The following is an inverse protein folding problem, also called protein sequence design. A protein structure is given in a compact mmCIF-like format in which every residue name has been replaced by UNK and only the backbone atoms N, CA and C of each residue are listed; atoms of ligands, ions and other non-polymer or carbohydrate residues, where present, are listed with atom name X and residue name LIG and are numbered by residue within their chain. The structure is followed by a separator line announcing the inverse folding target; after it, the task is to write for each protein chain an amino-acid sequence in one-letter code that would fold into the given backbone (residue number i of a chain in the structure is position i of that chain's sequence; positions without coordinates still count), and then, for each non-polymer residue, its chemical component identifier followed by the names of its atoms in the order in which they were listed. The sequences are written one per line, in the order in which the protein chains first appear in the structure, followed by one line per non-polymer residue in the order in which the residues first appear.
data_IF_548302370100
#
_entry.id   IF_548302370100
#
_cell.length_a   1.000
_cell.length_b   1.000
_cell.length_c   1.000
_cell.angle_alpha   90.00
_cell.angle_beta   90.00
_cell.angle_gamma   90.00
#
_symmetry.space_group_name_H-M   'P 1'
#
loop_
_entity.id
_entity.type
_entity.pdbx_description
1 polymer ?
#
# COMPACT_ATOMS: atom_id res chain seq x y z
N UNK A 1 20.07 -12.47 -9.53
CA UNK A 1 20.29 -11.09 -9.19
C UNK A 1 19.63 -10.13 -10.23
N UNK A 2 20.28 -9.96 -11.69
CA UNK A 2 20.09 -8.62 -12.51
C UNK A 2 18.66 -8.70 -12.40
N UNK A 3 17.78 -9.40 -12.46
CA UNK A 3 16.16 -9.51 -12.87
C UNK A 3 15.44 -8.25 -11.57
N UNK A 4 15.88 -9.04 -10.08
CA UNK A 4 15.17 -8.34 -8.97
C UNK A 4 15.77 -7.04 -9.20
N UNK A 5 17.17 -6.71 -9.20
CA UNK A 5 17.84 -5.71 -8.92
C UNK A 5 17.24 -4.82 -9.72
N UNK A 6 16.40 -4.56 -10.73
CA UNK A 6 15.41 -3.66 -11.88
C UNK A 6 14.19 -4.38 -12.01
N UNK A 7 13.58 -4.92 -11.03
CA UNK A 7 12.35 -4.72 -11.14
C UNK A 7 11.76 -4.23 -10.74
N UNK A 8 10.38 -4.07 -11.52
CA UNK A 8 9.70 -2.79 -11.21
C UNK A 8 7.96 -3.56 -11.17
N UNK A 9 7.48 -2.81 -9.95
CA UNK A 9 5.99 -3.57 -9.16
C UNK A 9 5.12 -2.23 -9.49
N UNK A 10 3.98 -2.70 -10.19
CA UNK A 10 2.79 -1.70 -10.05
C UNK A 10 1.72 -2.71 -9.51
N UNK A 11 0.80 -2.53 -8.39
CA UNK A 11 -0.28 -3.08 -8.24
C UNK A 11 -1.53 -2.19 -7.86
N UNK A 12 -2.54 -2.43 -8.44
CA UNK A 12 -3.28 -0.98 -8.37
C UNK A 12 -4.24 -1.88 -7.29
N UNK A 13 -5.71 -1.22 -6.61
CA UNK A 13 -6.90 -1.69 -6.30
C UNK A 13 -6.90 -3.28 -5.06
N UNK A 14 -5.99 -2.89 -4.22
CA UNK A 14 -5.67 -4.02 -2.66
C UNK A 14 -6.65 -4.16 -2.33
N UNK A 15 -6.84 -4.72 -2.33
CA UNK A 15 -8.00 -5.26 -1.03
C UNK A 15 -7.64 -6.35 -0.08
N UNK A 16 -7.06 -6.69 1.01
CA UNK A 16 -6.80 -7.80 1.51
C UNK A 16 -7.56 -7.61 2.93
N UNK A 17 -8.47 -8.92 3.00
CA UNK A 17 -9.76 -8.79 3.91
C UNK A 17 -9.26 -10.02 5.24
N UNK A 18 -9.10 -9.86 6.23
CA UNK A 18 -9.49 -11.34 7.41
C UNK A 18 -11.46 -11.30 7.80
N UNK A 19 -11.93 -12.62 7.79
CA UNK A 19 -12.97 -12.66 8.60
C UNK A 19 -13.33 -13.64 9.35
N UNK A 20 -13.88 -13.14 10.73
CA UNK A 20 -14.29 -14.46 11.72
C UNK A 20 -15.87 -14.14 11.57
N UNK A 21 -15.97 -15.06 12.69
CA UNK A 21 -17.56 -14.86 12.71
C UNK A 21 -18.34 -13.52 13.46
N UNK A 22 -17.57 -12.58 13.98
CA UNK A 22 -17.81 -12.09 14.69
C UNK A 22 -17.39 -10.39 14.09
N UNK A 23 -16.32 -10.45 13.46
CA UNK A 23 -15.34 -8.96 12.98
C UNK A 23 -14.96 -9.17 11.28
N UNK A 24 -14.34 -8.89 11.14
CA UNK A 24 -13.41 -8.27 9.96
C UNK A 24 -12.56 -7.70 9.87
N UNK A 25 -11.31 -7.67 9.64
CA UNK A 25 -9.86 -6.50 9.38
C UNK A 25 -10.23 -6.85 8.03
N UNK A 26 -9.26 -5.41 7.47
CA UNK A 26 -8.55 -5.49 6.15
C UNK A 26 -7.82 -4.67 5.94
N UNK A 27 -6.96 -4.73 4.98
CA UNK A 27 -6.36 -3.52 4.31
C UNK A 27 -6.17 -2.86 2.74
N UNK A 28 -6.85 -1.89 2.83
CA UNK A 28 -7.44 -1.67 1.72
C UNK A 28 -5.92 -0.49 0.88
N UNK A 29 -5.67 -0.72 -0.25
CA UNK A 29 -4.50 0.24 -0.59
C UNK A 29 -4.42 0.27 -2.26
N UNK A 30 -5.04 1.78 -2.42
CA UNK A 30 -5.44 2.31 -3.67
C UNK A 30 -4.02 1.89 -5.00
N UNK A 31 -3.03 2.36 -4.20
CA UNK A 31 -1.66 1.50 -5.66
C UNK A 31 -0.67 1.91 -4.93
N UNK A 32 0.32 1.08 -5.54
CA UNK A 32 1.70 0.56 -4.88
C UNK A 32 2.41 0.45 -6.10
N UNK A 33 3.44 1.36 -6.06
CA UNK A 33 4.84 1.08 -7.15
C UNK A 33 5.74 1.20 -6.65
N UNK A 34 6.81 0.13 -6.78
CA UNK A 34 8.13 -0.09 -6.59
C UNK A 34 9.14 0.20 -7.98
N UNK A 35 10.31 0.75 -7.83
CA UNK A 35 11.00 1.17 -9.18
C UNK A 35 12.38 1.22 -8.96
N UNK A 36 12.90 0.72 -9.54
CA UNK A 36 14.82 0.98 -9.29
C UNK A 36 15.08 2.53 -10.21
N UNK A 37 15.96 3.41 -9.41
CA UNK A 37 15.99 4.77 -9.54
C UNK A 37 17.25 4.76 -9.51
N UNK A 38 18.26 5.67 -10.23
CA UNK A 38 19.28 6.34 -10.29
C UNK A 38 19.52 6.69 -8.31
N UNK A 39 20.77 7.38 -8.49
CA UNK A 39 20.99 8.36 -6.83
C UNK A 39 19.86 9.59 -6.85
N UNK A 40 19.73 10.01 -7.60
CA UNK A 40 18.70 11.29 -7.68
C UNK A 40 17.20 10.98 -7.62
N UNK A 41 16.83 9.65 -7.72
CA UNK A 41 15.13 9.11 -7.88
C UNK A 41 14.79 8.76 -8.70
N UNK A 42 15.33 9.04 -10.02
CA UNK A 42 14.91 9.00 -11.25
C UNK A 42 15.01 7.65 -11.86
N UNK A 43 13.62 7.02 -12.31
CA UNK A 43 13.70 5.81 -12.97
C UNK A 43 14.72 5.07 -13.20
N UNK A 44 15.38 4.24 -13.60
CA UNK A 44 16.84 3.92 -14.64
C UNK A 44 17.32 2.82 -14.23
N UNK A 45 17.66 1.79 -15.35
CA UNK A 45 17.89 0.60 -15.41
C UNK A 45 19.66 0.68 -15.03
N UNK A 46 19.98 -0.55 -14.05
CA UNK A 46 21.02 0.09 -13.28
C UNK A 46 21.61 -1.75 -13.70
N UNK A 47 22.75 -1.74 -14.30
CA UNK A 47 23.67 -2.77 -14.29
C UNK A 47 24.75 -2.93 -13.68
N UNK A 48 25.20 -3.39 -12.49
CA UNK A 48 26.17 -3.06 -11.45
C UNK A 48 27.20 -3.98 -11.69
N UNK A 49 27.03 -4.85 -12.66
CA UNK A 49 28.14 -5.78 -13.11
C UNK A 49 29.11 -5.06 -14.28
N UNK A 50 28.57 -4.18 -15.28
CA UNK A 50 29.41 -3.52 -15.79
C UNK A 50 29.89 -2.02 -15.33
N UNK A 51 29.70 -1.74 -14.50
CA UNK A 51 30.09 -0.63 -13.33
C UNK A 51 31.12 -0.47 -12.68
N UNK A 52 31.81 0.44 -12.84
CA UNK A 52 34.00 0.42 -11.69
C UNK A 52 33.05 1.62 -10.57
N UNK A 53 33.40 1.19 -9.60
CA UNK A 53 33.72 2.14 -8.14
C UNK A 53 32.55 2.36 -7.66
N UNK A 54 31.88 3.05 -6.62
CA UNK A 54 30.69 3.29 -5.58
C UNK A 54 29.24 3.25 -5.87
N UNK A 55 29.21 3.36 -7.47
CA UNK A 55 28.04 3.04 -7.40
C UNK A 55 27.38 1.53 -7.97
N UNK A 56 28.59 0.87 -7.85
CA UNK A 56 28.37 -0.94 -8.02
C UNK A 56 27.26 -0.87 -6.38
N UNK A 57 28.13 -0.11 -5.56
CA UNK A 57 27.89 -0.70 -4.02
C UNK A 57 26.11 -0.13 -3.83
N UNK A 58 25.80 0.39 -4.17
CA UNK A 58 24.44 1.06 -3.77
C UNK A 58 23.22 0.60 -4.80
N UNK A 59 22.19 0.09 -4.36
CA UNK A 59 21.10 -0.04 -5.11
C UNK A 59 20.02 0.83 -4.48
N UNK A 60 19.77 1.87 -5.39
CA UNK A 60 18.29 2.88 -5.00
C UNK A 60 16.86 2.16 -5.71
N UNK A 61 16.19 2.21 -4.94
CA UNK A 61 14.66 2.16 -5.05
C UNK A 61 13.65 3.12 -4.53
N UNK A 62 12.99 3.56 -4.88
CA UNK A 62 12.01 4.23 -4.82
C UNK A 62 10.13 3.30 -4.39
N UNK A 63 9.65 3.42 -3.35
CA UNK A 63 8.23 2.83 -3.05
C UNK A 63 7.52 4.23 -2.87
N UNK A 64 6.30 4.08 -3.49
CA UNK A 64 5.49 4.99 -3.31
C UNK A 64 3.71 4.04 -3.24
N UNK A 65 2.92 4.39 -2.23
CA UNK A 65 1.60 3.63 -1.42
C UNK A 65 0.84 4.56 -1.66
N UNK A 66 -0.29 4.76 -2.05
CA UNK A 66 -1.42 5.50 -2.14
C UNK A 66 -3.04 5.23 -1.22
N UNK A 67 -3.08 5.67 -0.50
CA UNK A 67 -4.31 5.05 -0.01
C UNK A 67 -4.67 4.12 0.63
N UNK A 68 -3.00 4.11 1.33
CA UNK A 68 -3.00 2.59 2.21
C UNK A 68 -3.92 3.42 3.60
N UNK A 69 -4.96 2.20 3.48
CA UNK A 69 -5.99 2.11 5.11
C UNK A 69 -6.28 0.86 5.69
N UNK A 70 -6.19 1.12 6.93
CA UNK A 70 -6.06 -0.42 7.74
C UNK A 70 -7.80 -0.11 8.64
N UNK A 71 -8.96 -0.92 8.38
CA UNK A 71 -9.61 -1.18 8.69
C UNK A 71 -10.06 -2.30 9.72
N UNK A 72 -10.87 -2.39 11.18
CA UNK A 72 -11.19 -3.07 11.75
C UNK A 72 -12.90 -3.06 12.17
N UNK A 73 -13.95 -3.58 11.56
CA UNK A 73 -15.45 -3.55 11.69
C UNK A 73 -15.93 -5.06 12.33
N UNK A 74 -16.29 -4.29 13.44
CA UNK A 74 -17.22 -5.43 14.68
C UNK A 74 -18.46 -5.45 13.56
N UNK A 75 -18.70 -6.64 13.82
CA UNK A 75 -20.02 -7.32 12.98
C UNK A 75 -20.92 -7.76 14.72
N UNK A 76 -21.50 -6.56 14.56
CA UNK A 76 -22.92 -6.42 15.48
C UNK A 76 -23.39 -7.53 14.30
N UNK A 77 -23.81 -8.91 14.88
CA UNK A 77 -24.86 -10.03 15.06
C UNK A 77 -26.08 -8.73 15.06
N UNK A 78 -26.64 -8.91 14.18
CA UNK A 78 -28.10 -8.34 13.91
C UNK A 78 -28.85 -8.85 14.85
N UNK A 79 -29.06 -9.16 16.19
CA UNK A 79 -30.19 -9.60 16.98
C UNK A 79 -31.25 -8.37 16.61
N UNK A 80 -32.13 -9.32 15.49
CA UNK A 80 -33.56 -8.72 15.88
C UNK A 80 -33.89 -7.21 15.63
N UNK A 81 -33.87 -6.61 14.49
CA UNK A 81 -34.85 -5.38 14.29
C UNK A 81 -35.82 -5.95 13.62
N UNK A 82 -37.07 -5.62 14.94
CA UNK A 82 -38.44 -6.09 14.05
C UNK A 82 -38.96 -5.12 13.33
N UNK A 83 -39.35 -5.74 12.15
CA UNK A 83 -40.07 -4.98 10.80
C UNK A 83 -40.66 -3.74 11.32
N UNK A 84 -39.84 -2.72 10.55
CA UNK A 84 -40.96 -1.24 11.01
C UNK A 84 -40.94 -0.88 8.73
N UNK A 85 -42.12 -1.83 8.66
CA UNK A 85 -42.74 -1.17 7.34
C UNK A 85 -42.75 0.91 7.60
N UNK A 86 -42.06 1.16 6.63
CA UNK A 86 -42.16 3.18 6.41
C UNK A 86 -42.48 2.95 4.98
N UNK A 87 -43.28 3.00 4.15
CA UNK A 87 -43.66 3.22 3.10
C UNK A 87 -42.63 4.86 2.47
N UNK A 88 -42.18 4.71 1.66
CA UNK A 88 -41.41 6.25 0.71
C UNK A 88 -40.13 6.06 0.05
N UNK A 89 -40.80 5.90 -1.45
CA UNK A 89 -39.85 6.72 -2.29
C UNK A 89 -38.70 5.82 -2.90
N UNK A 90 -38.80 4.89 -3.38
CA UNK A 90 -37.71 4.04 -4.19
C UNK A 90 -37.05 5.25 -5.17
N UNK A 91 -35.81 5.40 -5.51
CA UNK A 91 -34.92 5.23 -6.96
C UNK A 91 -33.82 5.15 -6.06
N UNK A 92 -33.38 4.43 -6.28
CA UNK A 92 -31.23 3.77 -6.58
C UNK A 92 -31.41 2.20 -6.77
N UNK A 93 -31.00 2.00 -7.74
CA UNK A 93 -31.05 0.84 -8.29
C UNK A 93 -29.37 -0.16 -7.58
N UNK A 94 -29.01 -1.03 -8.10
CA UNK A 94 -28.05 -1.52 -7.14
C UNK A 94 -27.09 -1.26 -7.32
N UNK A 95 -26.13 -0.41 -6.94
CA UNK A 95 -24.66 -0.70 -6.65
C UNK A 95 -24.68 -0.75 -4.89
N UNK A 96 -23.87 -1.84 -4.72
CA UNK A 96 -23.31 -2.00 -3.39
C UNK A 96 -22.50 -0.91 -2.84
N UNK A 97 -23.47 -0.56 -1.75
CA UNK A 97 -22.99 0.57 -0.87
C UNK A 97 -21.89 0.05 -0.16
N UNK A 98 -21.28 0.27 -0.39
CA UNK A 98 -19.34 0.24 0.43
C UNK A 98 -19.94 0.47 1.66
N UNK A 99 -19.62 -0.64 2.51
CA UNK A 99 -20.49 -0.42 3.48
C UNK A 99 -18.90 0.16 3.68
N UNK A 100 -19.29 1.69 5.24
CA UNK A 100 -18.13 2.24 5.66
C UNK A 100 -17.18 1.66 6.63
N UNK A 101 -16.12 1.70 6.08
CA UNK A 101 -15.16 0.88 6.81
C UNK A 101 -14.95 1.80 8.45
N UNK A 102 -14.72 1.33 9.67
CA UNK A 102 -13.96 1.79 10.51
C UNK A 102 -12.44 1.71 10.56
N UNK A 103 -12.21 2.44 10.03
CA UNK A 103 -10.49 2.97 9.83
C UNK A 103 -9.67 2.97 11.48
N UNK A 104 -9.27 2.16 11.58
CA UNK A 104 -7.72 1.99 12.81
C UNK A 104 -6.75 3.14 12.20
N UNK A 105 -6.44 2.93 11.05
CA UNK A 105 -5.87 4.01 9.61
C UNK A 105 -6.47 4.39 8.39
N UNK A 106 -6.62 5.77 8.80
CA UNK A 106 -7.31 6.17 8.11
C UNK A 106 -6.30 6.12 6.44
N UNK A 107 -6.91 6.41 4.96
CA UNK A 107 -6.17 5.99 3.90
C UNK A 107 -5.25 7.52 4.02
N UNK A 108 -4.01 6.59 4.12
CA UNK A 108 -2.76 7.72 3.88
C UNK A 108 -1.83 7.11 2.39
N UNK A 109 -0.95 8.11 1.90
CA UNK A 109 -0.41 8.23 0.78
C UNK A 109 1.36 8.43 1.11
N UNK A 110 2.34 8.00 1.03
CA UNK A 110 3.59 8.12 1.68
C UNK A 110 4.96 7.19 0.34
N UNK A 111 6.02 8.23 0.24
CA UNK A 111 6.50 7.77 -0.79
C UNK A 111 7.80 7.37 0.07
N UNK A 112 8.43 6.48 -0.08
CA UNK A 112 9.84 5.96 0.41
C UNK A 112 10.67 6.04 -0.54
N UNK A 113 12.22 6.69 -0.04
CA UNK A 113 13.28 6.26 -0.77
C UNK A 113 14.46 5.21 -0.06
N UNK A 114 14.66 3.88 -0.67
CA UNK A 114 15.66 3.22 -0.34
C UNK A 114 17.01 2.82 -0.74
N UNK A 115 17.83 3.09 0.48
CA UNK A 115 19.13 2.94 -0.46
C UNK A 115 19.83 1.94 -0.14
N UNK A 116 19.95 0.60 -0.73
CA UNK A 116 20.81 -0.40 -0.47
C UNK A 116 21.96 -0.81 -0.51
N UNK A 117 22.59 -1.13 0.19
CA UNK A 117 24.73 -1.20 0.22
C UNK A 117 24.52 -3.18 0.06
N UNK A 118 25.26 -3.61 -0.79
CA UNK A 118 25.78 -4.79 -0.58
C UNK A 118 26.91 -4.93 0.54
N UNK A 119 27.16 -4.22 1.12
CA UNK A 119 28.43 -4.32 2.08
C UNK A 119 27.99 -4.58 3.72
N UNK A 120 28.10 -5.77 4.10
CA UNK A 120 27.95 -6.11 5.52
C UNK A 120 27.49 -5.13 7.09
N UNK A 121 28.00 -3.65 6.08
CA UNK A 121 27.91 -2.67 7.17
C UNK A 121 26.52 -1.64 6.45
N UNK A 122 25.42 -1.73 6.62
CA UNK A 122 24.55 -1.36 6.46
C UNK A 122 24.80 -0.26 7.19
N UNK A 123 24.92 1.60 7.01
CA UNK A 123 24.49 2.54 7.60
C UNK A 123 23.45 2.99 6.80
N UNK A 124 22.11 2.50 7.90
CA UNK A 124 20.86 3.20 7.26
C UNK A 124 20.59 4.64 7.60
N UNK A 125 19.99 5.34 7.32
CA UNK A 125 19.53 6.77 7.45
C UNK A 125 18.22 7.09 6.73
N UNK A 126 17.13 6.70 8.20
CA UNK A 126 15.97 6.76 7.19
C UNK A 126 15.51 8.46 6.68
N UNK A 127 15.26 8.91 5.59
CA UNK A 127 14.92 9.83 5.74
C UNK A 127 13.39 10.14 4.99
N UNK A 128 12.48 9.92 6.11
CA UNK A 128 10.92 9.63 5.87
C UNK A 128 10.08 11.16 6.10
N UNK A 129 9.48 11.62 5.04
CA UNK A 129 8.95 12.81 5.17
C UNK A 129 7.59 12.61 4.92
N UNK A 130 7.04 12.86 6.32
CA UNK A 130 5.12 12.38 6.27
C UNK A 130 4.66 13.28 5.65
N UNK A 131 3.79 13.42 5.13
CA UNK A 131 2.87 14.66 4.51
C UNK A 131 1.13 14.26 4.79
N UNK A 132 0.74 14.75 5.50
CA UNK A 132 -0.79 15.16 6.22
C UNK A 132 -1.80 15.71 5.01
#
# INVERSE_FOLDING_TARGET
RRIIENLQVEIDDVHVSLKTADCSAGVVLGSLSLATTDRNGRRAFVDRSATTGLEKTFLYKALRIQGLGIYLDEEQVALSRPFTIAEGSAVAAPGKRAKAHTYILAPLSFEAKLRQSDDAKCVDHPKYLLSS
#
